data_IF_983194109248
#
_entry.id   IF_983194109248
#
_cell.length_a   1.000
_cell.length_b   1.000
_cell.length_c   1.000
_cell.angle_alpha   90.00
_cell.angle_beta   90.00
_cell.angle_gamma   90.00
#
_symmetry.space_group_name_H-M   'P 1'
#
loop_
_entity.id
_entity.type
_entity.pdbx_description
1 polymer ?
#
# COMPACT_ATOMS: atom_id res chain seq x y z
N UNK A 1 10.17 -42.53 36.74
CA UNK A 1 10.22 -41.67 35.17
C UNK A 1 9.13 -41.19 35.19
N UNK A 2 9.30 -39.76 35.68
CA UNK A 2 8.05 -38.57 35.05
C UNK A 2 7.63 -38.14 34.16
N UNK A 3 7.10 -38.10 33.03
CA UNK A 3 7.42 -37.34 31.86
C UNK A 3 5.74 -36.30 32.37
N UNK A 4 6.40 -34.86 32.56
CA UNK A 4 5.63 -33.73 32.70
C UNK A 4 5.53 -33.67 31.48
N UNK A 5 4.54 -34.03 30.96
CA UNK A 5 3.81 -33.57 29.23
C UNK A 5 3.23 -32.20 29.67
N UNK A 6 3.96 -31.28 29.54
CA UNK A 6 3.32 -29.62 29.50
C UNK A 6 2.14 -29.68 28.87
N UNK A 7 1.14 -29.27 28.75
CA UNK A 7 0.12 -29.14 28.85
C UNK A 7 -0.45 -27.70 27.46
N UNK A 8 0.27 -27.80 26.44
CA UNK A 8 -0.12 -26.53 26.12
C UNK A 8 -1.19 -26.47 26.16
N UNK A 9 -1.67 -25.41 26.90
CA UNK A 9 -2.82 -24.44 26.64
C UNK A 9 -2.71 -23.94 25.36
N UNK A 10 -3.52 -24.52 24.04
CA UNK A 10 -3.64 -23.72 23.14
C UNK A 10 -4.47 -22.41 23.97
N UNK A 11 -3.66 -21.76 23.96
CA UNK A 11 -3.98 -19.90 23.41
C UNK A 11 -4.31 -19.95 22.73
N UNK A 12 -5.98 -20.40 22.05
CA UNK A 12 -6.22 -20.00 20.98
C UNK A 12 -5.96 -18.93 20.49
N UNK A 13 -5.32 -18.54 19.53
CA UNK A 13 -4.62 -17.24 19.37
C UNK A 13 -5.74 -16.59 18.45
N UNK A 14 -6.60 -15.48 18.98
CA UNK A 14 -7.56 -14.63 18.87
C UNK A 14 -7.04 -14.33 17.63
N UNK A 15 -7.76 -14.66 16.44
CA UNK A 15 -7.08 -13.99 15.05
C UNK A 15 -8.17 -12.64 14.82
N UNK A 16 -7.59 -11.71 15.11
CA UNK A 16 -7.98 -10.68 14.38
C UNK A 16 -8.12 -9.78 13.13
N UNK A 17 -8.88 -9.95 12.25
CA UNK A 17 -8.80 -9.44 10.84
C UNK A 17 -9.25 -8.14 11.21
N UNK A 18 -8.14 -6.92 10.05
CA UNK A 18 -8.07 -5.31 10.32
C UNK A 18 -8.60 -5.74 8.66
N UNK A 19 -10.14 -5.01 8.11
CA UNK A 19 -10.11 -4.22 7.81
C UNK A 19 -10.84 -2.90 7.14
N UNK A 20 -10.20 -2.50 5.88
CA UNK A 20 -10.84 -1.30 5.30
C UNK A 20 -11.35 -1.02 4.33
N UNK A 21 -12.20 -0.11 3.75
CA UNK A 21 -12.72 0.12 2.82
C UNK A 21 -11.77 0.32 1.69
N UNK A 22 -12.04 -0.52 0.36
CA UNK A 22 -10.93 0.19 -0.80
C UNK A 22 -11.17 1.43 -1.05
N UNK A 23 -9.73 1.94 -0.85
CA UNK A 23 -9.65 3.85 -0.85
C UNK A 23 -10.14 3.83 -2.63
N UNK A 24 -10.68 5.16 -2.41
CA UNK A 24 -11.13 5.70 -3.85
C UNK A 24 -10.12 6.17 -4.88
N UNK A 25 -8.99 6.75 -4.09
CA UNK A 25 -8.11 7.65 -5.02
C UNK A 25 -6.95 6.59 -5.50
N UNK A 26 -7.27 5.42 -5.50
CA UNK A 26 -6.00 4.20 -6.02
C UNK A 26 -6.28 4.17 -7.54
N UNK A 27 -7.48 4.08 -8.31
CA UNK A 27 -8.12 4.47 -8.87
C UNK A 27 -7.11 5.81 -9.82
N UNK A 28 -7.68 6.89 -8.94
CA UNK A 28 -7.32 8.34 -9.48
C UNK A 28 -5.25 8.32 -9.38
N UNK A 29 -4.73 7.11 -8.56
CA UNK A 29 -3.25 7.37 -8.91
C UNK A 29 -2.83 6.76 -10.01
N UNK A 30 -3.63 5.30 -10.59
CA UNK A 30 -3.61 4.75 -12.08
C UNK A 30 -3.31 5.96 -13.41
N UNK A 31 -4.80 6.77 -13.35
CA UNK A 31 -4.93 7.88 -13.86
C UNK A 31 -3.80 9.05 -14.19
N UNK A 32 -3.14 9.26 -12.91
CA UNK A 32 -2.74 10.35 -12.85
C UNK A 32 -0.88 9.61 -13.36
N UNK A 33 -1.01 8.81 -12.78
CA UNK A 33 0.26 8.00 -13.38
C UNK A 33 0.80 8.17 -15.29
N UNK A 34 -0.84 7.96 -16.00
CA UNK A 34 -1.07 7.96 -17.18
C UNK A 34 -0.77 9.56 -17.59
N UNK A 35 -1.29 10.35 -17.13
CA UNK A 35 -1.73 11.43 -17.55
C UNK A 35 -0.72 12.95 -17.42
N UNK A 36 0.09 12.63 -16.37
CA UNK A 36 0.72 13.75 -15.52
C UNK A 36 1.99 14.02 -16.29
N UNK A 37 2.87 15.01 -16.67
CA UNK A 37 3.78 15.00 -17.75
C UNK A 37 5.05 14.67 -17.05
N UNK A 38 5.88 14.42 -15.20
CA UNK A 38 6.52 14.12 -14.71
C UNK A 38 6.76 12.91 -14.38
N UNK A 39 5.25 12.28 -14.53
CA UNK A 39 5.50 10.54 -14.27
C UNK A 39 5.73 9.80 -15.73
N UNK A 40 4.85 10.47 -16.98
CA UNK A 40 5.32 10.16 -18.38
C UNK A 40 6.45 10.10 -18.59
N UNK A 41 7.37 11.33 -18.06
CA UNK A 41 8.85 11.16 -18.18
C UNK A 41 9.61 10.50 -17.66
N UNK A 42 9.22 10.15 -15.99
CA UNK A 42 9.62 9.02 -15.23
C UNK A 42 9.60 7.49 -16.17
N UNK A 43 8.44 7.14 -16.46
CA UNK A 43 7.73 6.44 -17.38
C UNK A 43 8.56 6.00 -18.33
N UNK A 44 9.13 7.32 -19.03
CA UNK A 44 9.95 6.91 -20.66
C UNK A 44 11.75 6.54 -20.06
N UNK A 45 11.80 7.38 -19.12
CA UNK A 45 13.26 7.13 -18.41
C UNK A 45 13.64 5.92 -17.57
N UNK A 46 12.70 5.30 -17.50
CA UNK A 46 12.14 3.78 -16.87
C UNK A 46 12.48 3.01 -18.15
N UNK A 47 11.83 3.14 -19.05
CA UNK A 47 12.05 2.02 -20.23
C UNK A 47 12.96 2.57 -21.26
N UNK A 48 13.85 3.07 -20.83
CA UNK A 48 15.56 3.39 -21.54
C UNK A 48 16.49 3.03 -20.46
N UNK A 49 16.07 2.65 -20.00
CA UNK A 49 16.96 1.97 -18.78
C UNK A 49 18.00 3.21 -18.06
N UNK A 50 17.12 4.92 -18.28
CA UNK A 50 17.96 6.23 -18.06
C UNK A 50 17.62 6.69 -16.91
N UNK A 51 16.81 6.14 -16.30
CA UNK A 51 16.00 6.35 -14.44
C UNK A 51 16.98 6.38 -13.72
N UNK A 52 17.44 7.45 -13.11
CA UNK A 52 18.30 8.30 -12.10
C UNK A 52 17.80 7.38 -10.69
N UNK A 53 18.21 6.05 -10.14
CA UNK A 53 17.43 5.83 -9.12
C UNK A 53 16.12 4.77 -9.19
N UNK A 54 16.44 3.72 -7.74
CA UNK A 54 15.50 3.01 -7.71
C UNK A 54 14.19 2.95 -8.00
N UNK A 55 13.80 3.26 -8.85
CA UNK A 55 12.37 3.55 -9.90
C UNK A 55 11.81 2.05 -10.35
N UNK A 56 10.53 2.14 -10.20
CA UNK A 56 9.67 0.75 -10.27
C UNK A 56 9.19 0.94 -10.95
N UNK A 57 8.69 0.30 -12.48
CA UNK A 57 7.34 0.32 -13.07
C UNK A 57 6.09 -0.76 -12.84
N UNK A 58 5.33 -1.01 -11.77
CA UNK A 58 4.53 -2.02 -11.22
C UNK A 58 3.00 -1.65 -11.98
N UNK A 59 2.77 -2.21 -12.89
CA UNK A 59 0.93 -1.94 -13.63
C UNK A 59 0.91 -0.97 -14.08
N UNK A 60 2.05 0.41 -13.89
CA UNK A 60 2.09 1.77 -14.88
C UNK A 60 1.68 2.37 -13.87
N UNK A 61 2.27 2.02 -12.46
CA UNK A 61 2.39 3.19 -11.57
C UNK A 61 4.08 2.81 -11.05
N UNK A 62 4.17 4.15 -10.56
CA UNK A 62 5.72 4.38 -10.24
C UNK A 62 5.81 4.38 -9.08
N UNK A 63 6.73 4.02 -8.79
CA UNK A 63 7.58 3.54 -7.04
C UNK A 63 8.44 3.91 -7.54
N UNK A 64 8.97 4.33 -6.20
CA UNK A 64 10.15 4.97 -5.49
C UNK A 64 10.67 4.41 -4.50
N UNK A 65 11.64 3.23 -4.14
CA UNK A 65 12.38 2.86 -2.78
C UNK A 65 10.97 1.89 -2.33
N UNK A 66 10.49 1.36 -3.22
CA UNK A 66 9.09 0.61 -2.92
C UNK A 66 7.61 1.07 -2.60
N UNK A 67 7.91 2.46 -2.61
CA UNK A 67 6.75 3.46 -1.78
C UNK A 67 6.23 4.37 -3.69
N UNK A 68 4.85 3.95 -3.46
CA UNK A 68 4.35 5.01 -4.70
C UNK A 68 4.75 6.44 -5.06
N UNK A 69 5.32 7.11 -5.76
CA UNK A 69 6.14 8.36 -6.08
C UNK A 69 4.45 9.16 -6.35
N UNK A 70 4.43 10.02 -5.95
CA UNK A 70 3.10 11.32 -6.05
C UNK A 70 4.32 12.21 -6.43
N UNK A 71 3.82 13.27 -7.45
CA UNK A 71 4.77 14.89 -7.61
C UNK A 71 3.84 15.20 -7.14
N UNK A 72 5.00 16.70 -6.53
CA UNK A 72 4.89 17.69 -5.04
C UNK A 72 3.38 18.19 -5.57
N UNK A 73 3.42 18.21 -6.64
CA UNK A 73 1.89 19.59 -7.24
C UNK A 73 0.81 18.44 -7.54
N UNK A 74 1.10 17.37 -6.88
CA UNK A 74 -0.39 16.23 -7.58
C UNK A 74 -1.19 16.42 -5.69
N UNK A 75 -2.61 16.87 -6.53
CA UNK A 75 -4.38 17.23 -5.58
C UNK A 75 -4.39 16.07 -5.21
N UNK A 76 -3.67 14.74 -5.35
CA UNK A 76 -3.95 13.61 -4.66
C UNK A 76 -3.57 13.74 -3.41
N UNK A 77 -1.97 14.38 -3.44
CA UNK A 77 -1.70 14.26 -1.40
C UNK A 77 -2.85 14.97 -0.82
N UNK A 78 -3.54 15.82 -0.96
CA UNK A 78 -4.53 16.38 -0.25
C UNK A 78 -5.86 15.43 -0.38
N UNK A 79 -5.91 14.83 -1.07
CA UNK A 79 -7.10 13.59 -0.74
C UNK A 79 -7.03 12.50 -0.04
N UNK A 80 -5.63 12.38 0.09
CA UNK A 80 -5.48 10.94 -0.05
C UNK A 80 -4.78 11.29 1.26
N UNK A 81 -4.36 12.23 2.10
CA UNK A 81 -4.10 12.74 3.51
C UNK A 81 -5.85 12.82 4.16
N UNK A 82 -6.70 13.66 3.75
CA UNK A 82 -7.61 13.72 4.13
C UNK A 82 -8.49 12.42 4.39
N UNK A 83 -8.30 11.69 3.27
CA UNK A 83 -8.78 10.45 3.65
C UNK A 83 -8.36 9.18 4.25
N UNK A 84 -7.47 9.31 4.85
CA UNK A 84 -6.55 8.87 5.75
C UNK A 84 -6.90 9.22 7.16
N UNK A 85 -6.70 10.04 7.12
CA UNK A 85 -7.31 10.95 8.54
C UNK A 85 -8.90 10.66 9.02
N UNK A 86 -9.64 10.20 8.11
CA UNK A 86 -11.28 10.20 8.09
C UNK A 86 -11.29 8.81 8.38
N UNK A 87 -10.51 7.59 8.16
CA UNK A 87 -10.78 6.08 7.89
C UNK A 87 -10.52 5.77 8.93
N UNK A 88 -12.00 4.78 9.42
CA UNK A 88 -12.45 3.96 10.43
C UNK A 88 -12.13 2.47 9.91
N UNK A 89 -11.28 1.84 10.53
CA UNK A 89 -10.61 0.47 10.39
C UNK A 89 -11.77 -0.46 11.23
N UNK A 90 -12.11 -1.74 10.56
CA UNK A 90 -12.68 -2.40 11.04
C UNK A 90 -11.84 -3.61 11.80
N UNK A 91 -12.49 -4.02 13.19
CA UNK A 91 -11.21 -5.09 13.60
C UNK A 91 -12.49 -6.11 14.22
N UNK A 92 -11.91 -6.90 13.11
CA UNK A 92 -13.66 -8.38 13.50
C UNK A 92 -12.57 -9.59 14.40
N UNK A 93 -12.97 -9.61 15.50
CA UNK A 93 -12.67 -11.56 16.33
C UNK A 93 -13.00 -12.49 15.81
N UNK A 94 -12.20 -13.51 15.03
CA UNK A 94 -12.75 -14.52 14.99
C UNK A 94 -11.67 -15.49 16.19
N UNK A 95 -13.29 -15.86 16.88
CA UNK A 95 -12.82 -17.13 18.35
C UNK A 95 -12.99 -18.68 17.54
N UNK A 96 -12.40 -19.39 17.29
CA UNK A 96 -12.76 -20.51 16.93
C UNK A 96 -13.33 -21.33 18.06
#
# INVERSE_FOLDING_TARGET
>A
MAAYALSRKDTQGKFNAVSSPLPQWLESINVENQSHPELKRIHHLHEQGEAIGPWENLNGVIFFKERIYLPSNSELILIILQEIHGMRVFTKLFTE
#
